data_IF_710505235179
#
_entry.id   IF_710505235179
#
_cell.length_a   1.000
_cell.length_b   1.000
_cell.length_c   1.000
_cell.angle_alpha   90.00
_cell.angle_beta   90.00
_cell.angle_gamma   90.00
#
_symmetry.space_group_name_H-M   'P 1'
#
loop_
_entity.id
_entity.type
_entity.pdbx_description
1 polymer ?
#
# COMPACT_ATOMS: atom_id res chain seq x y z
N UNK A 1 -28.90 25.35 28.66
CA UNK A 1 -28.05 25.03 28.74
C UNK A 1 -27.54 23.55 27.33
N UNK A 2 -28.41 23.01 26.99
CA UNK A 2 -28.27 21.63 26.16
C UNK A 2 -28.52 21.86 24.76
N UNK A 3 -28.12 23.73 24.62
CA UNK A 3 -28.40 24.15 22.81
C UNK A 3 -26.61 24.13 22.59
N UNK A 4 -26.04 24.60 23.61
CA UNK A 4 -24.42 24.85 23.43
C UNK A 4 -23.46 24.12 23.69
N UNK A 5 -24.02 22.99 24.08
CA UNK A 5 -23.32 20.96 23.62
C UNK A 5 -23.53 20.54 22.58
N UNK A 6 -24.50 21.17 21.41
CA UNK A 6 -24.91 20.64 19.90
C UNK A 6 -23.67 20.81 18.97
N UNK A 7 -23.53 22.09 19.24
CA UNK A 7 -22.45 22.32 17.99
C UNK A 7 -20.93 21.34 18.25
N UNK A 8 -20.58 21.33 19.82
CA UNK A 8 -19.37 20.99 20.25
C UNK A 8 -19.21 19.61 20.03
N UNK A 9 -20.24 18.63 19.98
CA UNK A 9 -20.83 17.40 19.93
C UNK A 9 -20.29 17.27 18.30
N UNK A 10 -21.10 17.93 17.29
CA UNK A 10 -20.58 18.12 16.02
C UNK A 10 -19.44 17.99 15.07
N UNK A 11 -18.61 19.49 16.29
CA UNK A 11 -17.29 19.81 15.53
C UNK A 11 -16.17 18.64 16.17
N UNK A 12 -16.86 17.65 17.06
CA UNK A 12 -15.79 16.47 17.53
C UNK A 12 -15.82 15.08 16.47
N UNK A 13 -17.30 15.37 16.55
CA UNK A 13 -17.85 14.10 15.32
C UNK A 13 -16.91 14.23 13.74
N UNK A 14 -16.97 15.90 13.88
CA UNK A 14 -16.27 15.84 12.37
C UNK A 14 -14.88 15.37 12.53
N UNK A 15 -14.26 16.40 13.69
CA UNK A 15 -12.74 16.19 13.85
C UNK A 15 -12.02 14.00 13.91
N UNK A 16 -13.04 13.21 14.75
CA UNK A 16 -12.98 11.98 14.57
C UNK A 16 -12.89 11.53 12.93
N UNK A 17 -13.69 11.77 11.76
CA UNK A 17 -13.96 11.53 10.86
C UNK A 17 -12.40 11.79 10.49
N UNK A 18 -11.99 13.08 10.29
CA UNK A 18 -11.06 13.58 9.33
C UNK A 18 -9.55 12.85 10.01
N UNK A 19 -9.28 12.48 11.17
CA UNK A 19 -8.18 11.81 11.91
C UNK A 19 -8.33 10.29 11.28
N UNK A 20 -9.41 10.05 10.92
CA UNK A 20 -9.79 8.52 10.69
C UNK A 20 -8.95 8.23 8.88
N UNK A 21 -9.29 9.31 7.65
CA UNK A 21 -8.38 9.49 6.65
C UNK A 21 -7.11 9.62 6.79
N UNK A 22 -6.03 9.44 7.96
CA UNK A 22 -4.74 9.62 7.92
C UNK A 22 -4.02 8.38 7.79
N UNK A 23 -4.63 7.05 7.78
CA UNK A 23 -4.21 5.97 7.64
C UNK A 23 -4.11 5.44 6.26
N UNK A 24 -3.55 6.03 5.29
CA UNK A 24 -3.04 5.65 3.87
C UNK A 24 -1.99 4.57 4.24
N UNK A 25 -2.44 3.03 3.59
CA UNK A 25 -1.65 1.99 3.63
C UNK A 25 -0.06 2.79 2.58
N UNK A 26 1.20 2.53 2.30
CA UNK A 26 1.96 3.08 1.73
C UNK A 26 2.08 1.97 -0.16
N UNK A 27 1.47 2.85 -0.64
CA UNK A 27 1.05 2.33 -2.36
C UNK A 27 2.85 1.83 -2.42
N UNK A 28 2.87 0.50 -2.97
CA UNK A 28 4.66 -0.31 -3.58
C UNK A 28 4.34 0.41 -4.81
N UNK A 29 5.27 1.66 -4.98
CA UNK A 29 5.76 2.25 -6.14
C UNK A 29 6.93 0.94 -7.00
N UNK A 30 6.08 0.09 -7.73
CA UNK A 30 7.04 -0.87 -8.25
C UNK A 30 7.67 -0.61 -9.77
N UNK A 31 7.46 0.96 -10.30
CA UNK A 31 7.89 0.87 -11.40
C UNK A 31 9.37 1.96 -11.39
N UNK A 32 9.08 2.62 -10.25
CA UNK A 32 10.19 3.06 -9.67
C UNK A 32 11.91 2.39 -8.92
N UNK A 33 11.21 1.12 -8.09
CA UNK A 33 12.10 0.40 -7.70
C UNK A 33 12.72 -0.76 -8.68
N UNK A 34 11.81 -1.16 -10.07
CA UNK A 34 12.81 -2.44 -10.57
C UNK A 34 13.65 -1.38 -11.90
N UNK A 35 13.31 -0.22 -11.66
CA UNK A 35 14.05 1.02 -12.92
C UNK A 35 15.85 0.71 -12.46
N UNK A 36 15.97 0.41 -11.00
CA UNK A 36 17.47 0.48 -10.25
C UNK A 36 18.03 -1.18 -10.63
N UNK A 37 17.02 -2.10 -11.08
CA UNK A 37 17.62 -3.75 -11.13
C UNK A 37 18.17 -3.98 -12.91
N UNK A 38 19.48 -4.42 -13.02
CA UNK A 38 20.03 -4.69 -13.72
C UNK A 38 20.52 -5.90 -13.69
N UNK A 39 19.90 -6.40 -15.14
CA UNK A 39 20.46 -8.10 -15.52
C UNK A 39 21.66 -8.43 -15.59
N UNK A 40 22.84 -9.28 -14.80
CA UNK A 40 23.64 -9.36 -14.62
C UNK A 40 24.52 -8.38 -13.55
N UNK A 41 24.26 -7.89 -13.23
CA UNK A 41 24.63 -6.44 -11.98
C UNK A 41 23.97 -7.00 -10.86
N UNK A 42 22.33 -7.31 -10.30
CA UNK A 42 21.61 -7.52 -9.15
C UNK A 42 21.64 -8.59 -8.87
N UNK A 43 22.43 -9.06 -7.44
CA UNK A 43 21.88 -9.98 -7.26
C UNK A 43 20.27 -10.54 -6.50
N UNK A 44 20.17 -12.23 -6.38
CA UNK A 44 18.67 -12.29 -5.93
C UNK A 44 19.08 -11.70 -4.51
N UNK A 45 19.71 -11.86 -3.91
CA UNK A 45 19.71 -11.13 -2.17
C UNK A 45 19.30 -9.35 -2.21
N UNK A 46 19.73 -9.01 -3.33
CA UNK A 46 20.07 -7.34 -3.51
C UNK A 46 18.38 -6.59 -4.65
N UNK A 47 17.81 -7.87 -5.48
CA UNK A 47 16.70 -7.59 -5.87
C UNK A 47 15.12 -8.16 -4.15
N UNK A 48 15.51 -8.80 -3.58
CA UNK A 48 14.40 -9.12 -2.43
C UNK A 48 14.81 -8.00 -1.47
N UNK A 49 15.90 -7.50 -1.16
CA UNK A 49 16.49 -6.14 -0.29
C UNK A 49 15.86 -4.85 -0.94
N UNK A 50 15.53 -4.84 -2.15
CA UNK A 50 15.32 -3.66 -2.77
C UNK A 50 13.38 -3.58 -3.43
N UNK A 51 12.97 -4.69 -3.82
CA UNK A 51 11.65 -4.64 -3.72
C UNK A 51 10.93 -5.31 -2.33
N UNK A 52 10.86 -6.22 -1.98
CA UNK A 52 10.93 -7.05 -0.50
C UNK A 52 10.46 -8.40 -1.06
N UNK A 53 9.51 -9.22 -0.27
CA UNK A 53 9.18 -10.44 -1.05
C UNK A 53 8.20 -10.30 -2.03
N UNK A 54 8.03 -11.19 -2.84
CA UNK A 54 7.25 -11.30 -4.00
C UNK A 54 6.13 -11.58 -3.64
N UNK A 55 4.58 -11.83 -4.64
CA UNK A 55 3.19 -11.96 -4.28
C UNK A 55 2.87 -13.27 -5.02
N UNK A 56 4.05 -13.93 -5.72
CA UNK A 56 3.84 -15.04 -5.96
C UNK A 56 5.38 -15.50 -6.88
N UNK A 57 5.66 -16.78 -6.45
CA UNK A 57 6.87 -16.86 -6.66
C UNK A 57 6.50 -18.34 -7.44
N UNK A 58 7.09 -18.87 -9.15
CA UNK A 58 6.82 -19.94 -9.51
C UNK A 58 8.29 -20.49 -10.10
N UNK A 59 8.47 -21.59 -10.47
CA UNK A 59 9.48 -22.20 -11.27
C UNK A 59 9.07 -22.34 -12.68
N UNK A 60 9.72 -21.85 -13.62
CA UNK A 60 9.35 -21.71 -14.71
C UNK A 60 10.34 -23.18 -15.33
N UNK A 61 11.44 -23.03 -14.72
CA UNK A 61 12.01 -24.37 -15.62
C UNK A 61 13.03 -24.91 -13.93
N UNK A 62 13.77 -26.10 -13.89
CA UNK A 62 15.13 -26.13 -13.03
C UNK A 62 15.77 -24.87 -12.32
N UNK A 63 16.43 -24.21 -13.01
CA UNK A 63 17.08 -23.20 -12.86
C UNK A 63 16.55 -21.68 -13.25
N UNK A 64 14.97 -21.57 -13.29
CA UNK A 64 14.66 -20.56 -13.43
C UNK A 64 13.69 -19.93 -12.69
N UNK A 65 13.53 -19.37 -11.17
CA UNK A 65 12.76 -18.83 -10.75
C UNK A 65 11.60 -17.27 -11.32
N UNK A 66 10.77 -17.44 -11.38
CA UNK A 66 9.90 -16.40 -11.63
C UNK A 66 9.24 -15.60 -10.11
N UNK A 67 9.45 -14.11 -10.36
CA UNK A 67 8.90 -13.46 -9.39
C UNK A 67 8.23 -12.16 -9.88
N UNK A 68 7.02 -12.70 -9.59
CA UNK A 68 5.11 -11.74 -9.81
C UNK A 68 5.45 -10.73 -8.59
N UNK A 69 5.18 -9.53 -8.92
CA UNK A 69 4.88 -8.71 -8.02
C UNK A 69 3.49 -7.29 -8.50
N UNK A 70 2.42 -7.16 -7.99
CA UNK A 70 1.47 -6.55 -8.46
C UNK A 70 1.15 -5.41 -7.71
N UNK A 71 1.06 -4.07 -7.97
CA UNK A 71 0.51 -3.08 -7.93
C UNK A 71 -0.57 -2.91 -8.18
N UNK A 72 -1.92 -2.93 -7.41
CA UNK A 72 -3.03 -2.49 -6.88
C UNK A 72 -3.46 -1.12 -7.21
N UNK A 73 -3.99 0.15 -8.59
CA UNK A 73 -4.05 1.27 -8.28
C UNK A 73 -5.43 0.94 -7.26
N UNK A 74 -4.87 0.99 -6.01
CA UNK A 74 -6.12 1.16 -4.81
C UNK A 74 -7.05 2.43 -5.09
N UNK A 75 -8.21 2.51 -5.47
CA UNK A 75 -8.80 3.34 -5.64
C UNK A 75 -8.82 4.38 -4.39
N UNK A 76 -8.84 5.80 -3.97
CA UNK A 76 -9.22 6.51 -3.39
C UNK A 76 -10.08 6.28 -2.24
N UNK A 77 -11.36 5.77 -2.24
CA UNK A 77 -12.44 4.88 -1.86
C UNK A 77 -12.66 3.85 -1.47
N UNK A 78 -11.77 2.48 -1.91
CA UNK A 78 -11.06 1.27 -1.39
C UNK A 78 -10.11 1.58 -0.41
N UNK A 79 -10.07 2.84 0.19
CA UNK A 79 -8.36 2.56 1.60
C UNK A 79 -9.59 3.94 2.58
N UNK A 80 -10.96 4.24 2.26
CA UNK A 80 -12.05 4.66 3.03
C UNK A 80 -12.04 3.18 3.95
N UNK A 81 -12.34 3.25 5.25
CA UNK A 81 -12.87 2.27 6.26
C UNK A 81 -14.70 2.17 6.62
N UNK A 82 -15.19 2.55 5.04
CA UNK A 82 -16.56 2.54 5.59
C UNK A 82 -17.35 1.70 4.50
N UNK A 83 -15.96 0.77 3.08
CA UNK A 83 -16.53 0.52 1.84
C UNK A 83 -15.61 -0.35 1.88
N UNK A 84 -14.54 -0.45 2.33
CA UNK A 84 -13.31 -1.99 2.09
C UNK A 84 -13.57 -2.69 3.42
N UNK A 85 -14.21 -3.26 3.34
CA UNK A 85 -14.55 -4.65 4.55
C UNK A 85 -14.58 -5.83 3.66
#
# INVERSE_FOLDING_TARGET
MLNTLRPLYIGIFFLTLLLAGCSGTPTRHLVSDVAMIQAGQTSREEVLKLMGDPDSKRMVSPETEEWVYYEEARALLQDTPLVGG
#
